data_IF_864647765239
#
_entry.id   IF_864647765239
#
_cell.length_a   1.000
_cell.length_b   1.000
_cell.length_c   1.000
_cell.angle_alpha   90.00
_cell.angle_beta   90.00
_cell.angle_gamma   90.00
#
_symmetry.space_group_name_H-M   'P 1'
#
loop_
_entity.id
_entity.type
_entity.pdbx_description
1 polymer ?
#
# COMPACT_ATOMS: atom_id res chain seq x y z
N UNK A 1 52.63 8.77 17.71
CA UNK A 1 51.69 8.78 18.79
C UNK A 1 50.71 7.89 18.60
N UNK A 2 50.13 7.11 19.42
CA UNK A 2 49.13 6.01 19.23
C UNK A 2 48.27 6.52 19.96
N UNK A 3 47.07 7.45 19.29
CA UNK A 3 46.18 7.70 19.66
C UNK A 3 44.92 6.54 20.35
N UNK A 4 44.78 5.15 19.89
CA UNK A 4 44.38 3.95 19.94
C UNK A 4 44.50 3.53 21.08
N UNK A 5 45.84 4.02 21.91
CA UNK A 5 46.16 3.54 23.34
C UNK A 5 45.29 4.09 24.35
N UNK A 6 45.22 5.38 24.24
CA UNK A 6 44.05 5.90 25.33
C UNK A 6 42.29 6.47 24.88
N UNK A 7 41.62 6.17 25.72
CA UNK A 7 39.87 6.80 24.82
C UNK A 7 40.04 8.22 25.28
N UNK A 8 40.74 9.18 26.09
CA UNK A 8 40.93 10.10 25.88
C UNK A 8 41.86 11.15 24.53
N UNK A 9 42.22 10.11 23.90
CA UNK A 9 43.35 10.45 22.51
C UNK A 9 42.50 10.08 21.63
N UNK A 10 41.63 9.90 21.17
CA UNK A 10 40.40 9.81 20.35
C UNK A 10 38.60 10.08 20.40
N UNK A 11 38.38 10.50 19.19
CA UNK A 11 37.00 10.82 19.17
C UNK A 11 36.13 9.44 18.49
N UNK A 12 36.54 8.66 19.08
CA UNK A 12 35.62 7.42 18.06
C UNK A 12 33.99 7.15 18.47
N UNK A 13 33.38 7.13 18.18
CA UNK A 13 32.14 5.92 18.93
C UNK A 13 32.58 4.75 20.24
N UNK A 14 32.14 4.72 20.97
CA UNK A 14 32.19 3.50 21.79
C UNK A 14 32.05 1.95 21.45
N UNK A 15 30.96 2.61 20.26
CA UNK A 15 30.88 0.88 19.40
C UNK A 15 31.34 0.73 17.83
N UNK A 16 32.95 2.03 17.57
CA UNK A 16 33.54 1.62 17.00
C UNK A 16 35.21 1.44 17.41
N UNK A 17 35.51 0.62 16.32
CA UNK A 17 36.94 0.10 16.76
C UNK A 17 38.02 1.56 16.12
N UNK A 18 38.97 1.96 16.92
CA UNK A 18 40.25 2.79 16.71
C UNK A 18 41.23 2.21 15.91
N UNK A 19 41.82 2.82 14.84
CA UNK A 19 42.95 2.05 13.98
C UNK A 19 43.84 3.09 14.32
N UNK A 20 44.99 3.15 14.74
CA UNK A 20 45.80 3.73 14.68
C UNK A 20 46.80 3.55 13.41
N UNK A 21 47.36 4.81 12.68
CA UNK A 21 47.82 5.32 11.48
C UNK A 21 49.44 5.90 11.81
N UNK A 22 50.29 6.08 10.39
CA UNK A 22 51.32 6.27 10.42
C UNK A 22 51.13 7.99 11.13
N UNK A 23 50.12 8.59 10.26
CA UNK A 23 49.75 9.73 10.64
C UNK A 23 48.38 10.16 10.91
N UNK A 24 48.23 10.18 12.21
CA UNK A 24 46.89 10.36 13.16
C UNK A 24 46.12 8.81 13.12
N UNK A 25 44.75 9.14 13.13
CA UNK A 25 44.39 7.80 13.55
C UNK A 25 43.02 7.94 12.82
N UNK A 26 42.27 6.73 12.66
CA UNK A 26 40.81 6.88 12.15
C UNK A 26 40.09 5.71 13.05
N UNK A 27 38.39 6.10 12.88
CA UNK A 27 37.44 5.08 13.56
C UNK A 27 37.11 3.69 12.38
N UNK A 28 36.25 2.89 12.76
CA UNK A 28 35.56 1.99 12.50
C UNK A 28 34.40 1.73 12.91
N UNK A 29 33.46 1.72 12.30
CA UNK A 29 31.84 1.20 13.70
C UNK A 29 32.57 -0.62 13.14
N UNK A 30 31.91 -1.10 14.25
CA UNK A 30 32.41 -2.83 14.48
C UNK A 30 31.19 -3.30 13.70
N UNK A 31 31.43 -4.84 13.42
CA UNK A 31 30.63 -5.99 13.10
C UNK A 31 29.34 -5.50 13.79
N UNK A 32 28.26 -5.65 12.86
CA UNK A 32 26.81 -5.22 13.43
C UNK A 32 26.40 -3.76 13.51
N UNK A 33 27.58 -2.89 13.26
CA UNK A 33 27.35 -1.69 13.30
C UNK A 33 26.81 -0.39 11.97
N UNK A 34 26.16 0.39 11.53
CA UNK A 34 26.49 0.85 10.68
C UNK A 34 27.16 2.55 10.98
N UNK A 35 27.62 2.89 10.08
CA UNK A 35 28.23 4.47 10.28
C UNK A 35 27.11 5.70 9.78
N UNK A 36 27.14 6.03 10.87
CA UNK A 36 26.06 7.25 10.64
C UNK A 36 26.54 8.29 11.08
N UNK A 37 27.81 8.55 10.92
CA UNK A 37 28.55 9.85 11.11
C UNK A 37 28.34 11.36 10.69
N UNK A 38 27.92 12.23 10.71
CA UNK A 38 27.96 13.76 9.91
C UNK A 38 28.83 13.99 8.99
N UNK A 39 30.24 13.56 9.01
CA UNK A 39 31.34 13.70 8.12
C UNK A 39 31.07 12.65 7.07
N UNK A 40 30.62 11.60 7.52
CA UNK A 40 30.68 10.28 6.37
C UNK A 40 31.79 9.96 6.24
N UNK A 41 32.72 9.43 5.01
CA UNK A 41 33.98 9.05 5.09
C UNK A 41 35.08 9.34 5.59
N UNK A 42 34.86 11.37 5.95
CA UNK A 42 35.79 12.01 6.38
C UNK A 42 36.02 11.84 7.76
N UNK A 43 34.98 11.60 8.26
CA UNK A 43 35.16 11.16 10.10
C UNK A 43 34.46 9.91 9.98
N UNK A 44 35.14 8.83 9.47
CA UNK A 44 34.15 7.47 9.91
C UNK A 44 34.44 7.32 11.74
N UNK A 45 33.01 6.30 11.79
CA UNK A 45 32.83 5.92 13.17
C UNK A 45 33.22 6.62 14.39
N UNK A 46 32.37 8.17 14.08
CA UNK A 46 32.11 8.77 15.19
C UNK A 46 30.93 8.49 15.54
N UNK A 47 29.60 7.99 14.96
CA UNK A 47 28.71 7.46 15.52
C UNK A 47 28.14 6.16 14.72
N UNK A 48 27.89 5.33 15.61
CA UNK A 48 27.94 4.21 15.08
C UNK A 48 26.42 3.14 15.81
N UNK A 49 25.37 3.38 14.78
CA UNK A 49 23.94 2.91 15.03
C UNK A 49 24.11 0.93 15.11
N UNK A 50 24.12 0.61 15.80
CA UNK A 50 23.59 -0.95 16.16
C UNK A 50 22.46 -1.09 14.86
N UNK A 51 22.86 -2.23 14.12
CA UNK A 51 22.14 -2.82 13.29
C UNK A 51 21.17 -4.25 13.90
N UNK A 52 19.74 -3.73 14.02
CA UNK A 52 18.90 -4.28 14.30
C UNK A 52 17.61 -4.49 13.62
N UNK A 53 17.13 -6.06 13.64
CA UNK A 53 16.08 -5.95 13.08
C UNK A 53 15.08 -6.05 14.04
N UNK A 54 14.66 -5.22 14.07
CA UNK A 54 12.90 -5.02 15.07
C UNK A 54 12.15 -5.44 14.70
N UNK A 55 11.87 -6.10 13.80
CA UNK A 55 10.87 -7.06 13.21
C UNK A 55 10.63 -8.14 13.72
N UNK A 56 12.25 -9.23 13.51
CA UNK A 56 12.52 -10.47 14.16
C UNK A 56 12.34 -9.94 15.68
N UNK A 57 12.88 -9.30 16.15
CA UNK A 57 12.83 -8.71 17.80
C UNK A 57 11.65 -8.40 17.98
N UNK A 58 10.38 -8.32 17.33
CA UNK A 58 9.15 -7.79 17.52
C UNK A 58 9.23 -6.53 18.52
N UNK A 59 9.93 -5.83 18.30
CA UNK A 59 10.60 -4.17 18.73
C UNK A 59 9.67 -3.38 17.68
N UNK A 60 8.97 -3.84 16.90
CA UNK A 60 8.49 -3.09 15.93
C UNK A 60 7.09 -2.51 16.34
N UNK A 61 6.61 -1.12 16.11
CA UNK A 61 5.12 -1.07 17.16
C UNK A 61 3.95 -0.58 15.64
N UNK A 62 4.26 -1.63 14.65
CA UNK A 62 3.17 -2.00 13.35
C UNK A 62 2.15 -2.56 13.76
N UNK A 63 0.72 -1.90 13.44
CA UNK A 63 -0.58 -2.53 13.30
C UNK A 63 -0.30 -4.12 13.40
N UNK A 64 -0.97 -4.72 14.42
CA UNK A 64 -0.94 -6.92 13.83
C UNK A 64 -1.03 -6.91 12.69
N UNK A 65 -2.03 -6.23 11.57
CA UNK A 65 -2.54 -6.48 10.47
C UNK A 65 -1.32 -5.87 9.69
N UNK A 66 -0.62 -5.26 9.71
CA UNK A 66 0.32 -4.24 9.13
C UNK A 66 1.93 -5.63 8.78
N UNK A 67 2.65 -5.16 7.50
CA UNK A 67 3.53 -6.33 7.09
C UNK A 67 4.97 -4.98 7.87
N UNK A 68 5.41 -5.25 8.56
CA UNK A 68 7.09 -4.96 8.98
C UNK A 68 8.13 -5.35 7.89
N UNK A 69 8.54 -4.24 7.96
CA UNK A 69 9.50 -3.86 6.91
C UNK A 69 11.20 -3.63 7.67
N UNK A 70 12.02 -4.23 7.91
CA UNK A 70 13.55 -4.08 8.33
C UNK A 70 14.00 -3.07 7.24
N UNK A 71 14.76 -1.92 7.62
CA UNK A 71 15.48 -1.13 6.89
C UNK A 71 17.13 -0.83 7.78
N UNK A 72 17.98 -0.62 6.70
CA UNK A 72 18.91 -0.46 7.36
C UNK A 72 20.06 0.29 8.27
N UNK A 73 18.98 1.15 8.57
CA UNK A 73 18.83 2.50 9.68
C UNK A 73 17.28 1.97 10.64
N UNK A 74 16.44 1.61 10.44
CA UNK A 74 15.24 1.28 11.37
C UNK A 74 14.71 0.60 10.56
N UNK A 75 13.13 0.07 10.97
CA UNK A 75 11.83 -0.72 10.02
C UNK A 75 11.08 0.60 9.96
N UNK A 76 10.28 -0.09 8.90
CA UNK A 76 9.02 0.46 8.48
C UNK A 76 7.69 -0.21 8.36
N UNK A 77 6.34 0.20 8.34
CA UNK A 77 5.29 -0.74 8.00
C UNK A 77 4.57 -0.59 7.19
N UNK A 78 3.77 -1.08 6.80
CA UNK A 78 3.17 -1.27 5.50
C UNK A 78 1.22 -2.09 6.01
N UNK A 79 0.90 -1.15 5.58
CA UNK A 79 -1.08 -1.87 5.38
C UNK A 79 -0.72 -3.05 4.45
N UNK A 80 -1.34 -3.89 4.44
CA UNK A 80 -1.73 -5.17 2.96
C UNK A 80 -2.41 -4.58 2.36
N UNK A 81 -2.72 -5.40 1.00
CA UNK A 81 -3.26 -4.81 0.39
C UNK A 81 -4.63 -5.32 0.39
N UNK A 82 -5.86 -4.54 0.20
CA UNK A 82 -7.32 -4.09 0.35
C UNK A 82 -7.15 -3.64 2.08
N UNK A 83 -6.20 -2.90 3.06
CA UNK A 83 -6.02 -1.91 3.68
C UNK A 83 -5.79 -0.62 3.55
N UNK A 84 -6.42 0.07 4.10
CA UNK A 84 -6.32 1.80 4.04
C UNK A 84 -5.63 2.01 5.70
N UNK A 85 -3.96 2.54 5.37
CA UNK A 85 -3.29 3.66 6.38
C UNK A 85 -4.07 4.65 7.06
N UNK A 86 -4.66 4.39 8.26
CA UNK A 86 -5.23 5.38 8.93
C UNK A 86 -4.59 6.25 10.28
N UNK A 87 -3.22 5.89 10.05
CA UNK A 87 -2.22 6.36 11.38
C UNK A 87 -1.80 7.66 11.13
N UNK A 88 -2.08 8.61 12.31
CA UNK A 88 -1.88 9.95 12.46
C UNK A 88 -0.64 10.62 11.92
N UNK A 89 0.09 9.85 11.36
CA UNK A 89 1.46 10.33 10.17
C UNK A 89 1.61 9.03 9.68
N UNK A 90 1.18 9.10 8.22
CA UNK A 90 1.49 7.94 7.47
C UNK A 90 2.44 8.34 6.63
N UNK A 91 3.42 9.37 6.64
CA UNK A 91 4.36 9.98 5.52
C UNK A 91 5.55 9.27 6.61
N UNK A 92 5.83 9.62 7.98
CA UNK A 92 6.67 9.26 9.00
C UNK A 92 6.85 7.84 9.79
N UNK A 93 5.19 7.62 9.89
CA UNK A 93 4.83 6.52 10.57
C UNK A 93 3.81 5.53 9.99
N UNK A 94 3.87 4.87 8.77
CA UNK A 94 2.66 4.46 7.95
C UNK A 94 2.30 2.68 9.07
N UNK A 95 1.29 2.30 8.12
CA UNK A 95 1.31 1.09 9.19
C UNK A 95 1.00 0.39 10.58
N UNK A 96 0.84 2.01 10.90
CA UNK A 96 0.56 1.68 12.80
C UNK A 96 -1.02 1.76 13.30
N UNK A 97 -1.81 1.90 12.07
CA UNK A 97 -3.36 1.48 11.74
C UNK A 97 -3.99 1.47 10.41
N UNK A 98 -4.17 0.01 10.55
CA UNK A 98 -4.54 -0.73 9.48
C UNK A 98 -6.10 -0.66 9.14
N UNK A 99 -6.89 -0.09 8.34
CA UNK A 99 -8.27 -0.86 8.36
C UNK A 99 -9.09 -1.39 7.00
N UNK A 100 -9.52 -2.14 7.03
CA UNK A 100 -9.60 -3.31 5.79
C UNK A 100 -10.73 -1.89 4.62
N UNK A 101 -10.47 -2.16 3.69
CA UNK A 101 -10.92 -1.39 2.97
C UNK A 101 -12.18 -2.47 2.51
N UNK A 102 -13.06 -2.25 3.15
CA UNK A 102 -14.24 -2.41 3.01
C UNK A 102 -14.73 -1.99 1.12
N UNK A 103 -15.21 -2.35 0.58
CA UNK A 103 -15.93 -2.25 -0.83
C UNK A 103 -17.10 -1.43 -0.15
N UNK A 104 -17.47 0.06 -0.83
CA UNK A 104 -18.76 0.60 -0.28
C UNK A 104 -20.37 -0.39 -0.96
N UNK A 105 -19.55 -1.34 -1.85
CA UNK A 105 -21.46 -2.26 -1.99
C UNK A 105 -21.45 -3.27 -0.62
N UNK A 106 -20.25 -3.84 -0.15
CA UNK A 106 -20.01 -5.10 0.76
C UNK A 106 -20.02 -4.23 2.03
N UNK A 107 -20.61 -3.11 2.02
CA UNK A 107 -20.67 -2.42 3.76
C UNK A 107 -21.93 -2.49 4.62
N UNK A 108 -22.41 -2.82 5.42
CA UNK A 108 -23.27 -3.62 5.89
C UNK A 108 -24.54 -2.47 6.12
N UNK A 109 -23.72 -0.67 6.19
CA UNK A 109 -24.30 0.35 5.86
C UNK A 109 -24.52 0.99 4.53
N UNK A 110 -24.32 0.44 3.28
CA UNK A 110 -24.48 0.72 2.37
C UNK A 110 -26.03 1.28 1.65
N UNK A 111 -25.95 2.43 1.87
CA UNK A 111 -27.81 3.06 1.12
C UNK A 111 -27.71 3.75 -0.20
N UNK A 112 -26.23 3.66 -1.17
CA UNK A 112 -26.48 4.41 -2.04
C UNK A 112 -26.96 3.64 -3.33
N UNK A 113 -27.51 2.59 -3.32
CA UNK A 113 -28.53 2.35 -4.55
C UNK A 113 -29.83 2.31 -4.35
N UNK A 114 -30.58 3.14 -4.46
CA UNK A 114 -31.87 3.16 -4.03
C UNK A 114 -32.87 2.84 -4.82
N UNK A 115 -32.49 2.38 -6.17
CA UNK A 115 -33.34 2.49 -6.90
C UNK A 115 -33.96 0.71 -7.13
N UNK A 116 -35.33 0.55 -7.17
CA UNK A 116 -35.69 -1.12 -7.23
C UNK A 116 -35.41 -1.96 -8.49
N UNK A 117 -34.42 -2.85 -8.59
CA UNK A 117 -33.70 -3.39 -9.55
C UNK A 117 -32.44 -2.87 -9.84
N UNK A 118 -31.92 -2.37 -8.81
CA UNK A 118 -30.92 -1.53 -9.17
C UNK A 118 -29.29 -2.45 -8.10
N UNK A 119 -28.12 -3.02 -8.95
CA UNK A 119 -27.25 -3.90 -7.88
C UNK A 119 -26.28 -2.71 -7.89
N UNK A 120 -25.37 -2.15 -6.78
CA UNK A 120 -24.36 -1.92 -6.56
C UNK A 120 -22.73 -2.31 -7.00
N UNK A 121 -21.78 -2.20 -7.43
CA UNK A 121 -20.72 -2.88 -8.29
C UNK A 121 -19.78 -1.97 -8.12
N UNK A 122 -19.09 -2.34 -7.21
CA UNK A 122 -17.47 -1.89 -6.30
C UNK A 122 -16.57 -1.46 -7.91
N UNK A 123 -15.98 -0.33 -8.32
CA UNK A 123 -14.76 0.36 -8.88
C UNK A 123 -13.50 0.54 -7.77
N UNK A 124 -12.36 1.07 -8.87
CA UNK A 124 -11.27 0.69 -7.83
C UNK A 124 -11.28 1.91 -6.91
N UNK A 125 -12.06 3.12 -7.56
CA UNK A 125 -12.27 4.00 -6.46
C UNK A 125 -14.13 4.84 -6.45
N UNK A 126 -14.30 3.37 -5.79
CA UNK A 126 -15.63 4.01 -5.23
C UNK A 126 -16.81 3.06 -5.63
N UNK A 127 -17.92 3.05 -6.01
CA UNK A 127 -19.38 2.23 -6.67
C UNK A 127 -19.73 3.04 -7.80
N UNK A 128 -20.53 1.99 -8.57
CA UNK A 128 -21.67 2.71 -9.54
C UNK A 128 -22.78 1.51 -9.30
N UNK A 129 -23.47 2.26 -9.65
CA UNK A 129 -24.99 1.41 -9.47
C UNK A 129 -25.51 1.12 -10.86
N UNK A 130 -25.57 -0.21 -11.05
CA UNK A 130 -26.53 -0.72 -12.29
C UNK A 130 -27.98 -1.36 -12.25
N UNK A 131 -28.66 -1.36 -13.09
CA UNK A 131 -29.61 -1.97 -13.46
C UNK A 131 -29.44 -3.82 -13.14
N UNK A 132 -30.26 -4.36 -12.68
CA UNK A 132 -30.23 -5.79 -12.95
C UNK A 132 -30.62 -6.64 -14.32
N UNK A 133 -29.78 -7.75 -14.26
CA UNK A 133 -30.01 -8.34 -15.85
C UNK A 133 -31.62 -8.23 -16.06
N UNK A 134 -31.67 -7.90 -17.53
CA UNK A 134 -33.57 -7.87 -17.87
C UNK A 134 -33.88 -6.26 -17.70
N UNK A 135 -33.28 -5.55 -17.10
CA UNK A 135 -33.37 -3.86 -16.91
C UNK A 135 -32.52 -3.40 -17.65
N UNK A 136 -33.32 -2.18 -18.42
CA UNK A 136 -32.56 -0.83 -18.59
C UNK A 136 -32.36 0.22 -18.02
N UNK A 137 -31.57 0.82 -17.98
CA UNK A 137 -31.14 2.28 -17.42
C UNK A 137 -31.69 3.43 -18.62
N UNK A 138 -32.57 4.12 -18.00
CA UNK A 138 -33.14 5.26 -18.73
C UNK A 138 -32.53 6.23 -18.51
N UNK A 139 -31.72 6.49 -17.54
CA UNK A 139 -30.79 7.69 -16.93
C UNK A 139 -29.88 7.54 -17.21
N UNK A 140 -29.07 8.25 -18.46
CA UNK A 140 -27.68 8.38 -17.90
C UNK A 140 -26.75 9.03 -17.57
N UNK A 141 -28.14 10.23 -16.92
CA UNK A 141 -26.88 11.03 -15.95
C UNK A 141 -27.00 10.88 -14.53
N UNK A 142 -27.50 9.72 -13.86
CA UNK A 142 -27.66 8.91 -13.06
C UNK A 142 -27.90 7.54 -13.30
N UNK A 143 -26.76 7.06 -13.44
CA UNK A 143 -26.74 5.40 -13.70
C UNK A 143 -27.31 4.33 -12.27
N UNK A 144 -28.04 3.57 -12.73
CA UNK A 144 -28.80 2.58 -12.03
C UNK A 144 -29.69 3.32 -11.12
N UNK A 145 -30.30 4.40 -11.74
CA UNK A 145 -31.48 5.26 -10.71
C UNK A 145 -33.10 5.32 -11.63
N UNK A 146 -32.56 4.54 -12.94
CA UNK A 146 -33.82 4.42 -13.38
C UNK A 146 -34.03 2.55 -14.02
N UNK A 147 -34.31 2.17 -14.05
CA UNK A 147 -34.18 0.62 -13.98
C UNK A 147 -35.88 0.35 -14.95
N UNK A 148 -35.95 0.08 -15.79
CA UNK A 148 -36.90 -0.48 -16.46
C UNK A 148 -36.95 -1.79 -17.00
N UNK A 149 -37.61 -2.74 -16.90
CA UNK A 149 -37.95 -3.87 -17.59
C UNK A 149 -37.91 -4.05 -19.00
N UNK A 150 -36.73 -4.28 -19.64
CA UNK A 150 -36.25 -4.59 -21.09
C UNK A 150 -37.35 -5.73 -21.62
N UNK A 151 -37.98 -4.58 -22.38
CA UNK A 151 -39.24 -5.59 -23.02
C UNK A 151 -40.49 -4.96 -22.89
N UNK A 152 -40.78 -4.23 -21.56
CA UNK A 152 -42.10 -3.16 -21.12
C UNK A 152 -42.01 -1.43 -21.83
N UNK A 153 -41.15 -0.69 -22.89
CA UNK A 153 -40.86 0.33 -23.05
C UNK A 153 -40.76 0.39 -24.43
N UNK A 154 -41.72 -0.60 -25.43
CA UNK A 154 -41.66 -0.59 -26.43
C UNK A 154 -42.89 -2.54 -26.17
N UNK A 155 -44.25 -1.89 -26.91
CA UNK A 155 -45.00 -2.89 -27.23
C UNK A 155 -44.55 -4.00 -28.70
N UNK A 156 -43.14 -4.28 -28.77
CA UNK A 156 -42.61 -5.05 -29.45
C UNK A 156 -41.40 -6.07 -28.73
N UNK A 157 -42.02 -7.31 -29.29
CA UNK A 157 -41.19 -8.22 -28.96
C UNK A 157 -39.88 -7.50 -29.83
N UNK A 158 -38.72 -7.82 -29.21
CA UNK A 158 -37.79 -7.60 -29.64
C UNK A 158 -36.91 -8.99 -28.97
N UNK A 159 -36.83 -9.83 -30.38
CA UNK A 159 -35.72 -11.39 -29.63
C UNK A 159 -34.41 -10.62 -29.06
N UNK A 160 -34.60 -11.32 -28.00
CA UNK A 160 -33.14 -11.75 -27.19
C UNK A 160 -31.65 -11.99 -28.26
N UNK A 161 -31.10 -10.53 -28.70
CA UNK A 161 -29.82 -10.68 -29.46
C UNK A 161 -28.81 -11.76 -28.27
N UNK A 162 -28.53 -12.55 -28.55
CA UNK A 162 -27.11 -13.86 -27.93
C UNK A 162 -26.30 -12.16 -27.12
N UNK A 163 -25.60 -12.72 -26.19
CA UNK A 163 -24.77 -11.87 -25.78
C UNK A 163 -23.44 -12.90 -26.89
N UNK A 164 -22.60 -11.80 -27.80
CA UNK A 164 -21.62 -11.97 -28.31
C UNK A 164 -20.00 -12.68 -27.13
N UNK A 165 -19.77 -13.86 -27.18
CA UNK A 165 -18.20 -13.91 -27.43
C UNK A 165 -17.67 -14.27 -28.78
N UNK A 166 -16.88 -13.51 -29.22
CA UNK A 166 -15.83 -14.29 -29.93
C UNK A 166 -16.38 -14.75 -31.14
N UNK A 167 -15.69 -13.97 -32.42
CA UNK A 167 -15.08 -14.50 -33.60
C UNK A 167 -15.51 -15.66 -34.95
N UNK A 168 -15.24 -15.05 -36.00
CA UNK A 168 -15.25 -15.74 -37.67
C UNK A 168 -16.62 -16.26 -38.27
N UNK A 169 -16.57 -15.71 -39.03
CA UNK A 169 -17.07 -15.60 -40.38
C UNK A 169 -17.73 -17.03 -40.61
N UNK A 170 -19.19 -16.22 -41.25
CA UNK A 170 -19.96 -16.95 -42.20
C UNK A 170 -21.15 -16.52 -42.35
N UNK A 171 -21.53 -16.02 -43.43
CA UNK A 171 -22.89 -15.52 -44.27
C UNK A 171 -23.81 -16.43 -44.17
N UNK A 172 -25.17 -15.66 -43.70
CA UNK A 172 -26.25 -16.18 -44.12
C UNK A 172 -27.24 -14.38 -43.79
N UNK A 173 -28.45 -14.47 -44.63
CA UNK A 173 -28.72 -13.11 -45.31
C UNK A 173 -29.32 -12.23 -44.60
N UNK A 174 -29.43 -10.82 -45.35
CA UNK A 174 -30.50 -9.65 -44.86
C UNK A 174 -31.47 -9.45 -44.21
N UNK A 175 -32.53 -9.50 -43.63
CA UNK A 175 -33.50 -8.65 -43.35
C UNK A 175 -32.89 -7.21 -42.46
#
# INVERSE_FOLDING_TARGET
VDECASRTKNDCDENAECIDKPIGYTCRCRNGYLDISEGGARNPGRRCHKLVDECQMGLADCDSQAICIDMTHNYTCKCPHGFADQSPDPINKPGRICSKLINSCDSPNFTGCKWKHSKCVGIKDGFVCRCMDGYIDLSPANPGMNCSKAGTVYGISFCLLPTVPKQENKNIPLC
#
